data_IF_578157988778
#
_entry.id   IF_578157988778
#
_cell.length_a   1.000
_cell.length_b   1.000
_cell.length_c   1.000
_cell.angle_alpha   90.00
_cell.angle_beta   90.00
_cell.angle_gamma   90.00
#
_symmetry.space_group_name_H-M   'P 1'
#
loop_
_entity.id
_entity.type
_entity.pdbx_description
1 polymer ?
#
# COMPACT_ATOMS: atom_id res chain seq x y z
N UNK A 1 -12.43 -3.39 -22.72
CA UNK A 1 -12.67 -2.11 -21.43
C UNK A 1 -14.03 -2.19 -20.78
N UNK A 2 -14.91 -3.28 -21.30
CA UNK A 2 -15.73 -3.25 -20.55
C UNK A 2 -17.15 -2.46 -20.47
N UNK A 3 -17.22 -1.46 -21.27
CA UNK A 3 -17.17 0.13 -21.24
C UNK A 3 -16.86 1.39 -20.44
N UNK A 4 -15.59 0.71 -20.11
CA UNK A 4 -14.69 1.90 -18.81
C UNK A 4 -14.10 2.56 -20.17
N UNK A 5 -13.40 4.45 -19.85
CA UNK A 5 -12.73 4.75 -20.76
C UNK A 5 -11.70 5.00 -20.65
N UNK A 6 -11.07 4.27 -19.49
CA UNK A 6 -9.67 3.48 -19.50
C UNK A 6 -9.33 2.75 -18.43
N UNK A 7 -8.25 1.48 -18.87
CA UNK A 7 -7.95 0.48 -17.82
C UNK A 7 -7.35 0.51 -16.54
N UNK A 8 -7.07 1.82 -15.94
CA UNK A 8 -7.13 2.63 -14.55
C UNK A 8 -8.03 2.30 -14.24
N UNK A 9 -9.32 2.96 -14.43
CA UNK A 9 -10.75 3.29 -13.54
C UNK A 9 -11.30 2.23 -13.21
N UNK A 10 -11.49 1.11 -14.79
CA UNK A 10 -11.67 0.11 -14.31
C UNK A 10 -11.08 -0.69 -13.30
N UNK A 11 -9.82 -1.08 -13.44
CA UNK A 11 -9.05 -1.78 -12.55
C UNK A 11 -8.98 -0.94 -11.08
N UNK A 12 -9.07 -0.61 -10.92
CA UNK A 12 -9.52 0.77 -9.49
C UNK A 12 -10.68 0.54 -9.00
N UNK A 13 -12.23 0.02 -10.47
CA UNK A 13 -13.48 -0.11 -9.60
C UNK A 13 -13.54 -1.62 -9.48
N UNK A 14 -12.78 -2.56 -10.15
CA UNK A 14 -12.28 -3.98 -9.78
C UNK A 14 -12.06 -4.53 -8.33
N UNK A 15 -11.56 -3.26 -7.52
CA UNK A 15 -10.77 -3.61 -6.13
C UNK A 15 -11.56 -4.64 -5.33
N UNK A 16 -13.00 -3.90 -4.90
CA UNK A 16 -13.71 -5.16 -4.20
C UNK A 16 -14.30 -6.14 -4.59
N UNK A 17 -13.87 -6.74 -5.73
CA UNK A 17 -13.82 -7.89 -6.69
C UNK A 17 -12.95 -8.47 -6.09
N UNK A 18 -11.83 -8.26 -6.78
CA UNK A 18 -10.29 -9.02 -6.47
C UNK A 18 -9.98 -9.19 -4.87
N UNK A 19 -10.68 -7.95 -3.85
CA UNK A 19 -9.98 -8.34 -2.43
C UNK A 19 -11.30 -9.34 -2.02
N UNK A 20 -12.50 -9.71 -2.69
CA UNK A 20 -13.26 -10.48 -2.12
C UNK A 20 -12.94 -12.17 -2.31
N UNK A 21 -12.31 -12.05 -4.14
CA UNK A 21 -11.34 -12.83 -4.33
C UNK A 21 -10.39 -13.32 -3.88
N UNK A 22 -9.68 -12.21 -2.84
CA UNK A 22 -8.44 -13.13 -2.70
C UNK A 22 -8.75 -13.25 -1.30
N UNK A 23 -9.83 -12.85 -0.35
CA UNK A 23 -10.20 -13.45 0.78
C UNK A 23 -10.88 -15.10 0.96
N UNK A 24 -11.64 -15.38 -0.29
CA UNK A 24 -12.19 -16.50 -0.57
C UNK A 24 -11.32 -17.84 -0.59
N UNK A 25 -10.29 -17.52 -1.23
CA UNK A 25 -8.97 -18.15 -2.00
C UNK A 25 -8.08 -18.01 -0.34
N UNK A 26 -8.24 -17.43 0.54
CA UNK A 26 -7.15 -17.74 1.68
C UNK A 26 -8.07 -17.80 3.00
N UNK A 27 -9.25 -18.11 3.36
CA UNK A 27 -10.18 -17.87 4.63
C UNK A 27 -11.73 -18.71 3.95
N UNK A 28 -11.80 -20.31 4.80
CA UNK A 28 -12.93 -20.74 3.96
C UNK A 28 -14.14 -20.20 4.80
N UNK A 29 -14.26 -19.53 6.02
CA UNK A 29 -15.43 -18.91 6.66
C UNK A 29 -15.23 -20.00 8.13
N UNK A 30 -14.33 -20.02 8.72
CA UNK A 30 -13.96 -20.45 9.86
C UNK A 30 -12.62 -20.44 9.92
N UNK A 31 -11.39 -21.06 8.76
CA UNK A 31 -10.17 -21.05 9.25
C UNK A 31 -9.18 -20.22 8.19
N UNK A 32 -7.89 -20.05 8.44
CA UNK A 32 -7.01 -19.22 7.26
C UNK A 32 -6.68 -20.89 6.37
N UNK A 33 -6.88 -20.96 5.19
CA UNK A 33 -5.95 -21.88 3.96
C UNK A 33 -4.77 -22.18 3.72
N UNK A 34 -4.36 -20.68 4.19
CA UNK A 34 -2.58 -21.08 4.29
C UNK A 34 -1.49 -22.30 4.12
N UNK A 35 -1.18 -22.26 3.51
CA UNK A 35 0.12 -23.91 3.76
C UNK A 35 0.83 -24.12 5.10
N UNK A 36 0.24 -25.03 5.85
CA UNK A 36 0.15 -24.97 6.81
C UNK A 36 1.85 -25.00 7.45
N UNK A 37 2.98 -25.76 6.35
CA UNK A 37 4.51 -25.17 6.79
C UNK A 37 4.85 -23.98 6.41
N UNK A 38 4.43 -23.03 5.27
CA UNK A 38 4.84 -22.00 5.44
C UNK A 38 4.31 -21.03 6.89
N UNK A 39 2.99 -21.34 7.30
CA UNK A 39 2.70 -20.50 8.55
C UNK A 39 3.53 -20.68 9.64
N UNK A 40 4.00 -22.21 9.70
CA UNK A 40 4.71 -23.17 10.86
C UNK A 40 6.10 -22.18 10.90
N UNK A 41 7.23 -21.86 9.33
CA UNK A 41 8.27 -21.56 9.45
C UNK A 41 8.29 -19.67 9.32
N UNK A 42 7.30 -19.18 9.04
CA UNK A 42 6.90 -18.02 9.60
C UNK A 42 6.95 -17.70 10.95
N UNK A 43 6.26 -18.66 11.29
CA UNK A 43 6.41 -18.52 13.03
C UNK A 43 7.07 -18.73 14.18
N UNK A 44 8.50 -19.64 13.30
CA UNK A 44 9.56 -20.19 13.75
C UNK A 44 10.36 -18.75 13.17
N UNK A 45 10.14 -18.01 12.54
CA UNK A 45 11.21 -16.99 11.81
C UNK A 45 11.31 -15.52 13.23
N UNK A 46 12.68 -15.80 13.43
CA UNK A 46 13.25 -14.38 14.09
C UNK A 46 12.75 -13.46 13.44
N UNK A 47 13.13 -13.17 11.95
CA UNK A 47 13.27 -11.86 11.36
C UNK A 47 12.69 -12.13 10.13
N UNK A 48 12.03 -11.25 9.49
CA UNK A 48 11.41 -11.35 8.44
C UNK A 48 12.04 -10.40 7.41
N UNK A 49 12.38 -10.58 6.18
CA UNK A 49 12.75 -9.56 5.31
C UNK A 49 11.90 -9.00 3.83
N UNK A 50 11.32 -8.07 4.04
CA UNK A 50 10.82 -8.30 2.52
C UNK A 50 11.49 -7.29 1.17
N UNK A 51 11.83 -7.72 0.10
CA UNK A 51 12.43 -7.20 -1.05
C UNK A 51 11.13 -7.17 -1.98
N UNK A 52 11.01 -6.13 -2.50
CA UNK A 52 10.06 -5.22 -3.78
C UNK A 52 10.74 -4.48 -4.47
N UNK A 53 10.11 -4.10 -5.70
CA UNK A 53 10.16 -2.33 -6.24
C UNK A 53 8.58 -1.66 -6.31
N UNK A 54 8.96 -0.56 -6.31
CA UNK A 54 7.97 0.88 -6.67
C UNK A 54 6.57 0.41 -5.61
N UNK A 55 5.28 0.11 -6.86
CA UNK A 55 4.77 -0.18 -5.61
C UNK A 55 4.22 -1.19 -4.46
N UNK A 56 5.17 -2.52 -5.08
CA UNK A 56 5.18 -3.49 -4.28
C UNK A 56 6.22 -3.32 -3.00
N UNK A 57 6.92 -2.30 -3.17
CA UNK A 57 7.72 -1.78 -1.85
C UNK A 57 6.98 -0.58 -0.69
N UNK A 58 5.73 -0.30 -1.75
CA UNK A 58 5.17 0.21 -0.48
C UNK A 58 4.13 -0.57 0.15
N UNK A 59 3.55 -1.36 -0.76
CA UNK A 59 2.77 -2.57 0.01
C UNK A 59 3.23 -3.67 0.89
N UNK A 60 4.83 -3.70 0.60
CA UNK A 60 5.38 -4.51 2.00
C UNK A 60 5.87 -3.69 2.81
N UNK A 61 6.09 -2.13 2.61
CA UNK A 61 6.25 -1.20 4.37
C UNK A 61 4.90 -1.93 4.96
N UNK A 62 3.45 -2.08 4.79
CA UNK A 62 2.35 -2.19 5.36
C UNK A 62 2.52 -3.52 5.91
N UNK A 63 3.36 -4.44 4.87
CA UNK A 63 4.25 -5.96 5.86
C UNK A 63 4.87 -5.98 6.96
N UNK A 64 5.58 -4.61 6.78
CA UNK A 64 6.47 -4.13 7.75
C UNK A 64 6.13 -4.13 9.44
N UNK A 65 5.18 -3.24 9.07
CA UNK A 65 3.98 -2.76 10.16
C UNK A 65 3.54 -3.89 10.56
N UNK A 66 2.90 -4.67 10.02
CA UNK A 66 2.78 -6.26 10.52
C UNK A 66 2.54 -6.85 11.21
N UNK A 67 3.80 -7.01 10.73
CA UNK A 67 5.29 -8.17 11.54
C UNK A 67 5.50 -7.10 12.69
N UNK A 68 6.10 -5.90 12.63
CA UNK A 68 5.98 -5.22 13.84
C UNK A 68 4.87 -5.54 14.81
N UNK A 69 4.09 -5.87 14.57
CA UNK A 69 2.86 -6.16 15.41
C UNK A 69 2.72 -7.63 15.86
N UNK A 70 3.29 -8.40 15.30
CA UNK A 70 4.02 -10.21 15.96
C UNK A 70 4.61 -9.74 16.60
N UNK A 71 5.45 -8.69 17.27
CA UNK A 71 6.49 -8.59 17.94
C UNK A 71 7.97 -9.13 16.99
N UNK A 72 7.83 -9.55 15.86
CA UNK A 72 9.28 -9.89 14.96
C UNK A 72 9.84 -8.75 13.57
N UNK A 73 10.79 -9.31 14.35
CA UNK A 73 11.87 -7.71 13.62
C UNK A 73 11.54 -7.93 11.68
N UNK A 74 10.98 -7.16 11.42
CA UNK A 74 11.01 -7.17 9.58
C UNK A 74 12.11 -5.58 9.39
N UNK A 75 12.25 -5.93 8.10
CA UNK A 75 12.45 -4.66 7.14
C UNK A 75 12.14 -4.96 5.70
N UNK A 76 11.99 -3.87 4.88
CA UNK A 76 12.25 -3.84 3.86
C UNK A 76 13.27 -3.04 2.88
N UNK A 77 13.48 -3.79 2.11
CA UNK A 77 14.64 -3.20 0.86
C UNK A 77 14.39 -3.14 -0.23
N UNK A 78 14.37 -2.03 -1.07
CA UNK A 78 14.16 -2.04 -2.38
C UNK A 78 15.02 -2.84 -3.28
N UNK A 79 14.59 -3.95 -3.86
CA UNK A 79 14.97 -4.99 -4.47
C UNK A 79 16.34 -4.54 -5.39
N UNK A 80 16.05 -3.49 -6.45
CA UNK A 80 17.39 -3.41 -7.15
C UNK A 80 18.38 -2.73 -6.53
N UNK A 81 18.23 -2.22 -5.35
CA UNK A 81 19.79 -2.11 -4.52
C UNK A 81 19.92 -3.35 -3.58
N UNK A 82 19.42 -4.09 -3.29
CA UNK A 82 20.00 -5.20 -2.24
C UNK A 82 20.36 -6.11 -3.42
N UNK A 83 19.96 -6.49 -4.52
CA UNK A 83 20.62 -7.36 -5.43
C UNK A 83 21.87 -7.02 -5.64
N UNK A 84 22.95 -5.80 -5.30
CA UNK A 84 23.97 -5.48 -5.89
C UNK A 84 25.12 -5.15 -4.29
N UNK A 85 24.04 -4.84 -3.06
CA UNK A 85 24.38 -5.19 -2.25
C UNK A 85 23.61 -5.73 -0.95
N UNK A 86 24.17 -7.23 -1.17
CA UNK A 86 22.92 -7.88 0.05
C UNK A 86 23.61 -7.95 1.39
N UNK A 87 23.00 -7.70 1.82
CA UNK A 87 23.02 -7.52 3.65
C UNK A 87 22.38 -8.70 4.45
N UNK A 88 23.03 -9.00 5.54
CA UNK A 88 21.98 -9.91 6.79
C UNK A 88 21.73 -11.19 6.06
N UNK A 89 22.84 -11.95 5.05
CA UNK A 89 22.09 -13.21 4.20
C UNK A 89 22.61 -14.37 5.02
N UNK A 90 23.51 -13.68 6.14
CA UNK A 90 23.71 -14.93 7.00
C UNK A 90 23.24 -15.26 8.44
N UNK A 91 22.24 -14.56 8.43
CA UNK A 91 21.36 -14.24 9.39
C UNK A 91 20.13 -15.05 9.28
N UNK A 92 19.98 -15.77 7.63
CA UNK A 92 18.95 -16.20 7.31
C UNK A 92 17.50 -15.76 7.59
N UNK A 93 17.03 -14.78 7.69
CA UNK A 93 15.99 -14.05 7.38
C UNK A 93 14.85 -15.11 6.71
N UNK A 94 13.63 -14.84 7.15
CA UNK A 94 12.60 -15.36 6.39
C UNK A 94 12.41 -14.19 5.14
N UNK A 95 12.50 -14.36 4.30
CA UNK A 95 12.21 -13.26 2.70
C UNK A 95 11.00 -13.61 2.15
N UNK A 96 10.35 -12.45 1.73
CA UNK A 96 9.30 -12.20 1.13
C UNK A 96 9.17 -11.12 -0.20
N UNK A 97 9.02 -11.99 -0.83
CA UNK A 97 9.38 -11.42 -2.38
C UNK A 97 7.91 -11.06 -2.75
N UNK A 98 7.75 -10.04 -2.73
CA UNK A 98 6.41 -9.44 -3.38
C UNK A 98 6.73 -8.75 -4.76
N UNK A 99 5.70 -9.33 -5.64
CA UNK A 99 5.96 -8.58 -7.03
C UNK A 99 4.45 -8.86 -8.05
N UNK A 100 3.50 -7.94 -8.39
CA UNK A 100 2.37 -8.16 -8.84
C UNK A 100 3.08 -9.14 -10.58
N UNK A 101 3.74 -9.21 -11.09
CA UNK A 101 3.88 -9.74 -12.34
C UNK A 101 4.84 -10.71 -12.22
N UNK A 102 5.66 -11.31 -11.11
CA UNK A 102 6.85 -11.75 -10.70
C UNK A 102 8.01 -12.22 -11.68
N UNK A 103 7.95 -10.94 -12.51
CA UNK A 103 9.10 -11.22 -13.53
C UNK A 103 10.38 -10.15 -13.11
N UNK A 104 9.78 -9.26 -12.12
CA UNK A 104 10.77 -7.79 -12.04
C UNK A 104 12.51 -8.61 -12.08
N UNK A 105 13.03 -8.48 -12.47
CA UNK A 105 14.67 -9.04 -12.82
C UNK A 105 15.29 -8.63 -11.69
N UNK A 106 15.45 -7.21 -11.24
CA UNK A 106 16.33 -7.64 -9.56
C UNK A 106 15.62 -7.88 -8.52
N UNK A 107 14.40 -8.52 -8.85
CA UNK A 107 13.58 -9.20 -7.50
C UNK A 107 14.37 -10.86 -8.16
N UNK A 108 13.99 -11.28 -9.24
CA UNK A 108 14.57 -12.07 -9.83
C UNK A 108 15.93 -12.62 -9.30
N UNK A 109 16.79 -11.92 -9.56
CA UNK A 109 18.32 -11.68 -8.71
C UNK A 109 18.62 -11.69 -7.62
N UNK A 110 17.30 -11.34 -6.71
CA UNK A 110 17.63 -11.44 -5.19
C UNK A 110 17.35 -13.26 -4.81
N UNK A 111 16.19 -13.51 -5.52
CA UNK A 111 16.06 -15.13 -5.00
C UNK A 111 16.99 -16.10 -5.67
N UNK A 112 17.89 -15.48 -6.87
CA UNK A 112 18.61 -16.37 -6.86
C UNK A 112 19.96 -16.20 -5.86
N UNK A 113 20.29 -15.22 -5.18
CA UNK A 113 21.02 -15.31 -4.33
C UNK A 113 20.80 -15.58 -2.94
N UNK A 114 19.24 -15.60 -2.70
CA UNK A 114 18.52 -16.08 -1.47
C UNK A 114 18.62 -17.49 -1.50
N UNK A 115 18.55 -18.41 -2.54
CA UNK A 115 18.62 -19.56 -3.04
C UNK A 115 19.65 -20.11 -2.92
N UNK A 116 21.28 -19.44 -3.86
CA UNK A 116 22.25 -19.86 -4.12
C UNK A 116 22.97 -20.08 -2.17
N UNK A 117 22.22 -18.73 -1.29
CA UNK A 117 22.96 -19.33 0.04
C UNK A 117 22.07 -20.35 0.81
N UNK A 118 20.89 -20.79 0.57
CA UNK A 118 19.48 -21.85 1.88
C UNK A 118 19.01 -21.27 2.51
N UNK A 119 18.70 -19.82 2.14
CA UNK A 119 17.44 -19.25 3.08
C UNK A 119 16.32 -19.44 1.92
N UNK A 120 15.07 -19.48 3.16
CA UNK A 120 13.51 -19.69 2.62
C UNK A 120 13.36 -18.43 2.02
N UNK A 121 12.44 -18.28 1.20
CA UNK A 121 10.96 -17.42 0.52
C UNK A 121 9.94 -17.70 0.09
N UNK A 122 9.25 -17.02 0.80
CA UNK A 122 7.52 -16.39 0.09
C UNK A 122 7.43 -15.86 -1.36
N UNK A 123 7.06 -16.59 -2.11
CA UNK A 123 6.65 -15.44 -3.31
C UNK A 123 5.29 -14.99 -3.14
N UNK A 124 4.79 -14.09 -3.24
CA UNK A 124 3.72 -13.24 -3.39
C UNK A 124 3.82 -12.90 -4.74
N UNK A 125 2.65 -13.35 -5.92
CA UNK A 125 2.57 -12.64 -6.93
C UNK A 125 1.03 -12.69 -7.69
N UNK A 126 0.51 -12.11 -8.77
CA UNK A 126 -0.36 -12.25 -9.22
C UNK A 126 -0.40 -13.06 -10.78
N UNK A 127 0.84 -13.54 -11.30
CA UNK A 127 0.80 -14.00 -12.43
C UNK A 127 1.52 -15.65 -11.58
N UNK A 128 0.35 -16.49 -12.25
CA UNK A 128 0.84 -17.91 -11.78
C UNK A 128 1.74 -18.31 -12.91
N UNK A 129 2.58 -19.07 -12.61
CA UNK A 129 3.91 -19.52 -13.42
C UNK A 129 5.15 -18.92 -13.80
N UNK A 130 4.70 -17.85 -12.85
CA UNK A 130 6.06 -17.06 -12.98
C UNK A 130 6.84 -16.92 -12.37
N UNK A 131 8.52 -16.71 -12.88
CA UNK A 131 9.70 -16.83 -12.61
C UNK A 131 9.76 -17.22 -11.36
N UNK A 132 9.52 -16.20 -10.30
CA UNK A 132 9.47 -15.48 -8.97
C UNK A 132 8.99 -16.71 -8.42
N UNK A 133 7.96 -17.06 -8.74
CA UNK A 133 6.55 -18.14 -8.46
C UNK A 133 7.55 -19.43 -8.15
N UNK A 134 8.09 -19.92 -9.30
CA UNK A 134 8.60 -21.31 -9.50
C UNK A 134 10.14 -21.73 -8.58
N UNK A 135 10.59 -20.83 -8.50
CA UNK A 135 11.58 -20.61 -8.17
C UNK A 135 11.67 -20.21 -6.57
N UNK A 136 10.77 -20.00 -5.62
CA UNK A 136 10.44 -19.95 -4.50
C UNK A 136 10.62 -21.07 -3.62
N UNK A 137 10.30 -21.27 -2.20
CA UNK A 137 10.51 -22.34 -1.18
C UNK A 137 8.84 -22.19 -1.61
N UNK A 138 7.75 -21.09 -1.22
CA UNK A 138 6.58 -21.23 -1.06
C UNK A 138 6.09 -20.23 -1.69
N UNK A 139 4.95 -20.43 -2.11
CA UNK A 139 4.26 -19.00 -3.50
C UNK A 139 2.91 -18.99 -2.77
N UNK A 140 2.45 -17.79 -3.04
CA UNK A 140 1.08 -17.32 -3.06
C UNK A 140 0.60 -16.22 -4.00
N UNK A 141 -0.75 -16.38 -4.38
CA UNK A 141 -1.14 -16.20 -5.52
C UNK A 141 -2.14 -14.87 -4.68
N UNK A 142 -1.79 -13.77 -5.48
CA UNK A 142 -2.91 -12.56 -5.05
C UNK A 142 -4.45 -12.19 -5.66
N UNK A 143 -4.65 -13.64 -6.55
CA UNK A 143 -5.95 -13.19 -7.59
C UNK A 143 -6.23 -12.35 -7.91
N UNK A 144 -5.44 -10.82 -8.07
CA UNK A 144 -6.23 -9.56 -8.33
C UNK A 144 -6.55 -9.79 -10.53
N UNK A 145 -6.49 -10.55 -10.64
CA UNK A 145 -6.84 -10.94 -12.16
C UNK A 145 -5.66 -10.25 -13.63
N UNK A 146 -5.55 -9.96 -14.23
CA UNK A 146 -5.26 -9.40 -15.14
C UNK A 146 -5.15 -7.49 -15.35
N UNK A 147 -3.86 -6.97 -14.74
CA UNK A 147 -3.82 -5.48 -15.09
C UNK A 147 -2.92 -5.01 -15.98
N UNK A 148 -3.53 -4.31 -16.80
CA UNK A 148 -3.53 -4.12 -17.77
C UNK A 148 -2.73 -2.33 -17.76
N UNK A 149 -3.07 -1.80 -17.03
CA UNK A 149 -2.81 -0.10 -16.68
C UNK A 149 -1.56 -0.66 -16.51
N UNK A 150 -0.31 0.96 -16.84
CA UNK A 150 1.34 0.82 -16.09
C UNK A 150 1.09 1.16 -14.89
N UNK A 151 0.07 1.95 -14.24
CA UNK A 151 0.37 1.96 -12.69
C UNK A 151 -0.77 0.48 -12.20
N UNK A 152 0.06 0.08 -11.38
CA UNK A 152 -0.67 -0.72 -10.34
C UNK A 152 -1.64 0.11 -9.56
N UNK A 153 -2.80 -0.38 -9.10
CA UNK A 153 -4.03 -0.16 -8.45
C UNK A 153 -4.77 -1.14 -7.85
N UNK A 154 -5.10 -1.98 -8.21
CA UNK A 154 -6.20 -3.24 -7.24
C UNK A 154 -4.95 -4.09 -6.97
N UNK A 155 -3.96 -4.39 -7.27
CA UNK A 155 -2.49 -5.42 -6.96
C UNK A 155 -2.34 -4.98 -5.40
N UNK A 156 -2.15 -3.18 -5.50
CA UNK A 156 -1.85 -2.53 -4.11
C UNK A 156 -2.71 -2.90 -2.63
N UNK A 157 -3.89 -2.94 -3.33
CA UNK A 157 -4.83 -3.00 -2.14
C UNK A 157 -4.95 -4.35 -2.09
N UNK A 158 -4.82 -5.69 -3.30
CA UNK A 158 -4.43 -7.18 -2.81
C UNK A 158 -3.31 -7.38 -2.11
N UNK A 159 -2.10 -6.91 -2.54
CA UNK A 159 -1.03 -7.03 -1.70
C UNK A 159 -0.96 -6.67 -0.13
N UNK A 160 -1.66 -5.70 0.07
CA UNK A 160 -1.62 -5.00 1.44
C UNK A 160 -2.97 -5.50 2.57
N UNK A 161 -3.70 -6.16 2.01
CA UNK A 161 -5.34 -6.84 2.11
C UNK A 161 -4.09 -8.57 2.68
N UNK A 162 -3.15 -9.07 1.49
CA UNK A 162 -2.81 -10.26 1.14
C UNK A 162 -2.19 -10.78 2.95
N UNK A 163 -0.90 -9.41 2.79
CA UNK A 163 -0.56 -9.57 4.23
C UNK A 163 -0.97 -9.36 5.50
N UNK A 164 -1.85 -8.45 5.52
CA UNK A 164 -3.18 -8.50 6.73
C UNK A 164 -3.35 -9.84 6.91
N UNK A 165 -4.23 -10.99 5.89
CA UNK A 165 -4.54 -12.02 6.45
C UNK A 165 -3.43 -13.14 6.34
N UNK A 166 -2.21 -13.23 6.09
CA UNK A 166 -1.07 -13.70 6.55
C UNK A 166 -0.77 -13.54 7.68
N UNK A 167 -0.81 -12.12 8.42
CA UNK A 167 -0.77 -12.03 9.36
C UNK A 167 -1.72 -12.25 10.54
N UNK A 168 -2.66 -12.59 10.22
CA UNK A 168 -4.10 -12.98 10.72
C UNK A 168 -3.53 -14.47 11.22
N UNK A 169 -3.17 -15.46 9.83
CA UNK A 169 -2.94 -16.79 9.95
C UNK A 169 -1.71 -16.79 10.61
N UNK A 170 -0.78 -16.26 10.50
CA UNK A 170 0.61 -16.56 11.69
C UNK A 170 -0.13 -16.53 13.46
N UNK A 171 -1.07 -15.51 13.01
CA UNK A 171 -1.86 -15.31 14.71
C UNK A 171 -2.21 -16.55 15.39
N UNK A 172 -2.82 -17.12 14.34
CA UNK A 172 -4.13 -18.23 14.65
C UNK A 172 -5.43 -17.39 14.69
N UNK A 173 -5.39 -15.76 14.46
CA UNK A 173 -6.77 -14.98 15.11
C UNK A 173 -7.61 -14.53 13.74
N UNK A 174 -8.74 -15.40 13.47
CA UNK A 174 -9.84 -15.29 12.50
C UNK A 174 -10.57 -14.14 12.71
N UNK A 175 -10.85 -14.00 13.90
CA UNK A 175 -11.50 -12.89 14.31
C UNK A 175 -11.21 -11.11 13.41
N UNK A 176 -10.19 -11.07 12.96
CA UNK A 176 -9.38 -9.97 12.42
C UNK A 176 -9.98 -10.07 10.79
N UNK A 177 -10.86 -11.22 10.20
CA UNK A 177 -11.25 -11.29 8.78
C UNK A 177 -12.28 -10.34 8.73
N UNK A 178 -12.91 -10.32 10.15
CA UNK A 178 -14.10 -9.27 9.53
C UNK A 178 -13.86 -7.65 9.22
N UNK A 179 -12.95 -7.15 10.12
CA UNK A 179 -12.43 -5.74 9.32
C UNK A 179 -11.64 -6.24 8.43
N UNK A 180 -11.20 -6.78 7.70
CA UNK A 180 -10.75 -6.99 6.01
C UNK A 180 -11.86 -7.03 5.08
N UNK A 181 -13.18 -7.63 5.55
CA UNK A 181 -14.61 -7.12 4.95
C UNK A 181 -14.70 -5.69 5.37
N UNK A 182 -15.23 -5.50 6.33
CA UNK A 182 -15.08 -3.68 6.42
C UNK A 182 -14.54 -2.81 5.40
N UNK A 183 -13.07 -3.24 5.23
CA UNK A 183 -12.40 -2.70 3.96
C UNK A 183 -12.97 -2.62 2.28
N UNK A 184 -13.35 -3.92 2.27
CA UNK A 184 -13.95 -4.15 1.13
C UNK A 184 -15.47 -3.35 0.83
N UNK A 185 -16.00 -3.37 1.63
CA UNK A 185 -17.14 -2.71 1.55
C UNK A 185 -17.16 -1.25 1.87
N UNK A 186 -15.69 -0.79 2.49
CA UNK A 186 -15.29 0.61 2.13
C UNK A 186 -15.14 1.16 0.81
N UNK A 187 -14.27 0.08 -0.05
CA UNK A 187 -13.83 0.19 -0.81
C UNK A 187 -15.08 0.68 -2.33
N UNK A 188 -15.89 -0.57 -2.02
CA UNK A 188 -17.55 -0.21 -2.73
C UNK A 188 -18.35 1.20 -1.97
N UNK A 189 -18.01 1.89 -0.85
CA UNK A 189 -18.91 3.35 -0.53
C UNK A 189 -17.42 4.61 -1.22
N UNK A 190 -16.38 3.92 -2.03
CA UNK A 190 -15.47 5.19 -2.40
C UNK A 190 -15.62 5.38 -3.82
N UNK A 191 -16.14 4.14 -4.51
CA UNK A 191 -16.51 4.04 -5.49
C UNK A 191 -17.92 4.45 -6.15
N UNK A 192 -18.38 4.79 -5.03
CA UNK A 192 -20.40 5.05 -5.31
C UNK A 192 -20.20 7.04 -4.67
N UNK A 193 -18.81 7.39 -4.19
CA UNK A 193 -18.72 8.63 -3.95
C UNK A 193 -17.77 9.11 -5.07
N UNK A 194 -16.56 8.56 -6.13
CA UNK A 194 -16.06 8.50 -6.83
C UNK A 194 -15.88 10.44 -7.36
N UNK A 195 -17.59 10.61 -7.79
CA UNK A 195 -17.61 12.13 -7.96
C UNK A 195 -16.95 13.32 -7.54
N UNK A 196 -16.93 13.34 -5.93
CA UNK A 196 -16.74 14.28 -4.97
C UNK A 196 -15.42 14.23 -5.09
N UNK A 197 -14.22 13.61 -5.87
CA UNK A 197 -12.67 13.01 -5.79
C UNK A 197 -12.87 13.81 -7.16
N UNK A 198 -13.41 12.92 -8.37
CA UNK A 198 -13.62 14.15 -9.84
C UNK A 198 -13.49 15.62 -9.29
N UNK A 199 -14.43 16.24 -8.47
CA UNK A 199 -14.61 17.45 -8.23
C UNK A 199 -13.31 18.23 -7.43
N UNK A 200 -12.94 17.15 -6.59
CA UNK A 200 -11.64 18.16 -6.13
C UNK A 200 -10.61 18.04 -6.86
N UNK A 201 -10.34 17.13 -7.49
CA UNK A 201 -8.85 17.27 -8.81
C UNK A 201 -9.22 18.19 -9.56
N UNK A 202 -10.12 18.20 -10.01
CA UNK A 202 -10.22 19.52 -10.72
C UNK A 202 -9.88 20.94 -9.81
N UNK A 203 -10.14 21.19 -8.66
CA UNK A 203 -9.69 22.20 -7.89
C UNK A 203 -7.80 22.40 -7.58
N UNK A 204 -7.26 21.14 -8.30
CA UNK A 204 -6.21 20.87 -7.94
C UNK A 204 -4.82 20.75 -9.18
N UNK A 205 -6.05 20.83 -10.24
CA UNK A 205 -5.19 19.90 -11.77
C UNK A 205 -3.97 20.59 -12.20
N UNK A 206 -3.72 21.98 -11.72
CA UNK A 206 -2.82 23.03 -11.97
C UNK A 206 -1.40 23.00 -11.21
N UNK A 207 -1.88 21.83 -10.32
CA UNK A 207 -0.60 21.45 -9.01
C UNK A 207 0.74 21.17 -10.19
N UNK A 208 1.90 21.85 -9.99
CA UNK A 208 3.02 21.84 -10.40
C UNK A 208 3.91 20.25 -9.45
N UNK A 209 3.61 20.92 -8.06
CA UNK A 209 4.40 20.06 -7.01
C UNK A 209 3.38 19.72 -6.15
N UNK A 210 3.72 18.66 -5.39
CA UNK A 210 2.49 18.07 -4.00
C UNK A 210 2.66 16.83 -2.85
N UNK A 211 2.76 17.27 -2.00
CA UNK A 211 3.55 16.78 -0.86
C UNK A 211 2.68 15.64 -0.46
N UNK A 212 2.55 14.81 0.24
CA UNK A 212 1.59 14.02 0.75
C UNK A 212 2.87 13.55 2.24
N UNK A 213 1.65 14.09 2.91
CA UNK A 213 2.05 13.72 4.47
C UNK A 213 1.15 12.80 5.62
N UNK A 214 1.88 12.21 6.25
CA UNK A 214 1.23 11.15 6.85
C UNK A 214 2.45 10.68 7.83
N UNK A 215 1.84 9.95 9.01
CA UNK A 215 3.10 9.15 9.93
C UNK A 215 2.27 7.69 10.38
N UNK A 216 2.91 6.63 9.86
CA UNK A 216 3.28 5.10 10.34
C UNK A 216 2.72 4.62 8.92
N UNK A 217 1.28 3.87 9.09
CA UNK A 217 0.67 3.05 8.17
C UNK A 217 0.30 4.60 7.24
N UNK A 218 0.15 5.52 7.73
CA UNK A 218 -0.55 7.14 6.83
C UNK A 218 0.22 7.06 5.89
N UNK A 219 1.59 7.46 6.68
CA UNK A 219 3.07 7.80 5.91
C UNK A 219 2.79 6.40 4.78
N UNK A 220 3.18 5.35 4.80
CA UNK A 220 3.13 4.32 3.71
C UNK A 220 2.19 4.44 2.60
N UNK A 221 1.13 4.66 3.23
CA UNK A 221 0.15 4.97 1.94
C UNK A 221 -0.01 6.08 1.66
N UNK A 222 0.78 7.19 2.06
CA UNK A 222 1.24 8.83 1.44
C UNK A 222 2.67 8.61 0.01
N UNK A 223 3.17 7.68 0.65
CA UNK A 223 4.44 6.84 -0.63
C UNK A 223 4.15 6.68 -1.56
N UNK A 224 2.50 5.62 -1.45
CA UNK A 224 2.15 5.27 -2.74
C UNK A 224 1.25 6.10 -3.43
N UNK A 225 0.27 7.11 -2.76
CA UNK A 225 -0.56 8.13 -3.10
C UNK A 225 0.83 9.03 -4.06
N UNK A 226 1.35 9.30 -3.94
CA UNK A 226 2.62 10.42 -4.18
C UNK A 226 3.22 9.98 -5.61
N UNK A 227 3.43 8.45 -5.28
CA UNK A 227 4.10 7.68 -6.90
C UNK A 227 2.42 7.73 -8.06
N UNK A 228 1.33 7.59 -7.46
CA UNK A 228 0.14 7.50 -8.63
C UNK A 228 0.54 8.59 -9.43
N UNK A 229 0.62 9.87 -8.06
CA UNK A 229 -0.03 11.13 -8.60
C UNK A 229 1.59 11.63 -10.14
N UNK A 230 3.15 11.07 -9.41
CA UNK A 230 3.87 11.03 -10.28
C UNK A 230 3.47 10.41 -11.30
N UNK A 231 2.93 9.21 -11.80
CA UNK A 231 2.86 8.19 -12.96
C UNK A 231 2.33 8.80 -13.97
N UNK A 232 1.00 9.48 -13.34
CA UNK A 232 -0.61 9.16 -14.03
C UNK A 232 -0.51 10.57 -14.33
N UNK A 233 0.00 11.70 -13.38
CA UNK A 233 -0.48 13.46 -13.83
C UNK A 233 0.58 13.83 -14.16
N UNK A 234 2.03 13.50 -14.13
CA UNK A 234 2.97 14.17 -14.32
C UNK A 234 3.49 15.29 -12.88
N UNK A 235 2.84 14.84 -12.13
CA UNK A 235 3.12 16.33 -10.81
C UNK A 235 4.13 15.80 -10.39
N UNK A 236 5.46 16.55 -9.54
CA UNK A 236 6.36 16.31 -8.80
C UNK A 236 5.45 16.25 -7.68
N UNK A 237 5.76 14.75 -7.33
CA UNK A 237 4.82 14.59 -6.28
C UNK A 237 5.99 13.46 -4.70
N UNK A 238 6.07 14.27 -3.70
CA UNK A 238 7.03 13.63 -2.71
C UNK A 238 5.70 13.55 -1.58
N UNK A 239 6.46 12.22 -0.75
CA UNK A 239 5.85 11.79 0.08
C UNK A 239 6.59 12.00 2.01
N UNK A 240 6.56 12.97 2.80
CA UNK A 240 7.18 12.54 4.17
C UNK A 240 6.15 12.38 5.38
N UNK A 241 6.93 11.72 5.96
CA UNK A 241 6.76 11.50 7.70
C UNK A 241 6.21 13.11 7.95
N UNK A 242 5.51 13.14 8.62
CA UNK A 242 5.32 14.77 9.19
C UNK A 242 6.27 15.44 10.04
N UNK A 243 6.74 14.25 10.93
CA UNK A 243 7.97 15.01 11.39
C UNK A 243 9.28 15.42 10.56
N UNK A 244 9.32 14.60 9.81
CA UNK A 244 10.48 15.14 8.85
C UNK A 244 10.43 16.42 8.10
N UNK A 245 9.07 16.90 7.82
CA UNK A 245 8.91 18.11 7.11
C UNK A 245 9.74 19.41 7.92
N UNK A 246 9.97 19.39 8.94
CA UNK A 246 10.84 20.73 9.87
C UNK A 246 12.63 20.05 9.45
N UNK A 247 12.88 19.49 9.59
CA UNK A 247 14.09 19.15 8.60
C UNK A 247 14.95 19.56 7.05
N UNK A 248 13.74 20.19 6.64
CA UNK A 248 14.48 20.70 5.15
C UNK A 248 13.11 20.97 4.15
N UNK A 249 12.01 19.84 4.25
CA UNK A 249 11.49 19.49 2.97
C UNK A 249 10.49 20.90 3.37
N UNK A 250 10.33 21.48 4.61
CA UNK A 250 8.81 22.81 4.72
C UNK A 250 9.45 23.87 3.98
N UNK A 251 10.83 24.23 3.30
CA UNK A 251 11.65 24.96 2.81
C UNK A 251 11.06 25.35 1.77
N UNK A 252 10.48 24.01 1.16
CA UNK A 252 9.52 23.75 -1.05
C UNK A 252 8.44 24.16 -0.63
N UNK A 253 7.76 24.31 0.52
CA UNK A 253 6.31 24.95 1.16
C UNK A 253 6.11 26.14 0.39
N UNK A 254 5.65 26.87 -0.94
CA UNK A 254 4.99 28.12 -1.57
C UNK A 254 3.89 28.23 -1.26
N UNK A 255 2.97 29.39 -1.46
CA UNK A 255 1.16 29.95 -1.83
C UNK A 255 1.03 28.95 -2.64
N UNK A 256 0.08 28.22 -1.95
CA UNK A 256 -1.30 27.13 -2.78
C UNK A 256 -0.19 26.05 -3.51
N UNK A 257 1.02 25.71 -2.96
CA UNK A 257 1.54 23.93 -2.80
C UNK A 257 0.87 23.00 -2.93
N UNK A 258 0.96 22.00 -3.12
CA UNK A 258 -0.84 21.03 -2.81
C UNK A 258 0.28 20.14 -1.70
N UNK A 259 -0.85 19.90 -0.56
CA UNK A 259 -0.16 19.72 0.63
C UNK A 259 -1.74 17.88 0.65
N UNK A 260 -1.62 16.99 0.60
CA UNK A 260 -1.71 16.01 0.75
C UNK A 260 -1.90 15.41 2.50
N UNK A 261 -2.39 15.66 3.16
CA UNK A 261 -2.43 14.48 4.35
C UNK A 261 -3.43 13.31 4.23
N UNK A 262 -3.03 12.64 5.25
CA UNK A 262 -3.78 11.40 5.54
C UNK A 262 -3.92 11.15 6.73
N UNK A 263 -4.88 10.88 7.26
CA UNK A 263 -5.09 10.62 8.76
C UNK A 263 -6.20 9.36 8.79
N UNK A 264 -5.96 8.78 9.65
CA UNK A 264 -7.01 7.47 9.43
C UNK A 264 -5.92 6.50 11.47
N UNK A 265 -5.32 7.11 12.32
CA UNK A 265 -4.74 6.33 13.24
C UNK A 265 -5.10 7.53 14.04
N UNK A 266 -5.87 7.28 15.54
CA UNK A 266 -6.43 7.88 16.29
C UNK A 266 -4.93 8.97 17.37
N UNK A 267 -4.21 7.61 17.46
CA UNK A 267 -2.75 8.10 18.10
C UNK A 267 -1.93 9.04 17.36
N UNK A 268 -1.88 8.98 15.90
CA UNK A 268 -0.76 10.06 15.35
C UNK A 268 -2.00 11.41 14.72
N UNK A 269 -3.33 11.05 14.54
CA UNK A 269 -3.89 12.17 13.86
C UNK A 269 -3.64 13.78 14.50
N UNK A 270 -3.17 13.96 16.08
CA UNK A 270 -3.75 15.39 16.51
C UNK A 270 -1.91 15.75 15.63
N UNK A 271 -0.97 14.66 15.77
CA UNK A 271 0.51 15.32 15.19
C UNK A 271 0.67 15.46 13.79
N UNK A 272 -0.49 14.44 13.15
CA UNK A 272 -0.58 15.30 11.47
C UNK A 272 -1.12 16.31 11.40
N UNK A 273 -2.48 16.16 12.42
CA UNK A 273 -3.41 17.70 11.78
C UNK A 273 -2.10 18.94 12.31
N UNK A 274 -1.26 18.58 13.12
CA UNK A 274 -0.60 20.16 13.65
C UNK A 274 0.52 20.25 12.30
N UNK A 275 0.98 19.07 11.78
CA UNK A 275 2.12 19.33 10.57
C UNK A 275 1.74 20.00 9.56
N UNK A 276 -0.13 20.13 9.42
CA UNK A 276 -0.78 19.96 8.29
C UNK A 276 -0.92 21.47 8.39
N UNK A 277 -1.30 22.15 9.58
CA UNK A 277 -2.22 23.42 10.36
C UNK A 277 -0.44 23.92 10.28
N UNK A 278 0.76 23.99 10.29
CA UNK A 278 2.19 24.61 10.12
C UNK A 278 2.27 24.69 8.81
N UNK A 279 2.01 23.65 7.66
CA UNK A 279 1.66 24.08 6.20
C UNK A 279 1.11 25.21 5.68
N UNK A 280 -0.57 24.65 6.03
CA UNK A 280 -1.36 25.68 5.82
C UNK A 280 -0.33 27.63 6.23
N UNK A 281 -0.33 27.51 7.23
CA UNK A 281 0.59 28.54 7.71
C UNK A 281 1.22 29.61 6.71
N UNK A 282 1.93 28.63 5.78
CA UNK A 282 2.66 28.84 4.93
C UNK A 282 1.89 29.46 3.33
N UNK A 283 0.09 29.63 3.44
CA UNK A 283 0.03 29.07 1.85
C UNK A 283 -0.47 28.22 1.54
N UNK A 284 0.32 26.52 2.39
CA UNK A 284 0.39 25.81 1.10
C UNK A 284 -1.83 25.38 0.67
N UNK A 285 -2.04 25.39 -0.23
CA UNK A 285 -3.12 24.28 -0.56
C UNK A 285 -3.59 23.25 -0.13
N UNK A 286 -4.59 22.84 1.69
CA UNK A 286 -4.41 21.71 2.46
C UNK A 286 -5.47 20.87 1.68
N UNK A 287 -5.14 19.49 1.32
CA UNK A 287 -6.35 18.74 1.03
C UNK A 287 -5.87 17.49 2.26
N UNK A 288 -7.25 17.41 2.48
CA UNK A 288 -6.91 16.02 3.66
C UNK A 288 -7.82 14.52 3.30
N UNK A 289 -7.03 13.47 3.30
CA UNK A 289 -8.01 12.68 3.52
C UNK A 289 -7.89 11.80 4.88
N UNK A 290 -9.17 11.62 5.22
CA UNK A 290 -9.62 11.15 6.75
C UNK A 290 -10.31 10.21 6.88
N UNK A 291 -10.10 9.29 7.91
CA UNK A 291 -11.26 8.11 8.39
C UNK A 291 -12.27 8.62 9.54
N UNK A 292 -13.19 8.08 9.60
CA UNK A 292 -13.93 8.29 11.04
C UNK A 292 -13.40 7.83 12.26
N UNK A 293 -13.72 8.02 13.07
CA UNK A 293 -14.04 9.36 13.62
C UNK A 293 -13.07 10.51 13.67
N UNK A 294 -12.41 10.56 12.65
CA UNK A 294 -11.05 11.49 12.70
C UNK A 294 -10.76 12.96 12.33
N UNK A 295 -12.15 12.85 11.68
CA UNK A 295 -12.61 14.03 10.61
C UNK A 295 -12.89 14.98 11.12
N UNK A 296 -12.74 15.96 10.43
CA UNK A 296 -13.04 17.55 10.51
C UNK A 296 -13.69 17.84 9.35
N UNK A 297 -14.89 18.79 9.51
CA UNK A 297 -15.79 19.56 8.55
C UNK A 297 -14.69 19.82 7.36
N UNK A 298 -13.85 20.37 7.31
CA UNK A 298 -12.76 20.58 6.58
C UNK A 298 -12.20 19.78 5.56
N UNK A 299 -12.66 18.85 5.99
CA UNK A 299 -11.37 17.20 5.00
C UNK A 299 -12.21 16.94 4.15
N UNK A 300 -11.06 16.89 2.95
CA UNK A 300 -11.64 17.34 1.35
C UNK A 300 -12.40 15.92 1.11
N UNK A 301 -12.11 14.26 1.93
CA UNK A 301 -12.83 13.06 1.79
C UNK A 301 -12.35 12.06 2.88
N UNK A 302 -13.53 11.91 3.16
CA UNK A 302 -13.89 10.70 4.90
C UNK A 302 -14.21 9.73 4.33
N UNK A 303 -13.65 8.56 4.63
CA UNK A 303 -13.75 7.03 4.37
C UNK A 303 -14.49 6.28 6.04
N UNK A 304 -14.96 5.27 6.06
CA UNK A 304 -15.86 4.96 7.21
C UNK A 304 -14.59 4.66 8.05
N UNK A 305 -15.68 4.32 8.96
CA UNK A 305 -14.39 4.11 9.92
C UNK A 305 -13.76 2.28 9.70
N UNK A 306 -12.39 2.43 9.98
CA UNK A 306 -11.91 1.09 9.67
C UNK A 306 -10.70 0.89 11.23
N UNK A 307 -9.76 0.10 11.04
CA UNK A 307 -8.88 -0.35 11.77
C UNK A 307 -7.52 0.31 11.21
N UNK A 308 -6.48 1.39 11.82
CA UNK A 308 -5.74 2.04 10.96
C UNK A 308 -5.01 1.94 9.65
N UNK A 309 -4.18 0.55 9.92
CA UNK A 309 -3.52 0.10 9.01
C UNK A 309 -4.52 -0.63 7.72
N UNK A 310 -5.92 -0.94 8.01
CA UNK A 310 -6.41 -1.07 6.74
C UNK A 310 -7.02 0.58 6.06
N UNK A 311 -7.68 1.24 7.12
CA UNK A 311 -7.78 3.06 6.61
C UNK A 311 -6.78 2.99 5.68
N UNK A 312 -5.66 3.32 6.37
CA UNK A 312 -4.40 3.83 5.47
C UNK A 312 -4.35 3.21 4.02
N UNK A 313 -5.12 1.72 3.90
CA UNK A 313 -4.81 1.19 2.39
C UNK A 313 -6.14 1.46 1.86
N UNK A 314 -7.35 2.03 2.37
CA UNK A 314 -8.85 2.82 1.49
C UNK A 314 -8.27 4.46 1.40
N UNK A 315 -7.27 5.21 1.69
CA UNK A 315 -7.40 6.15 1.82
C UNK A 315 -6.27 6.19 0.18
N UNK A 316 -5.79 5.25 0.20
CA UNK A 316 -4.41 5.13 -0.64
C UNK A 316 -5.48 5.00 -2.10
N UNK A 317 -6.59 4.06 -2.24
CA UNK A 317 -7.44 3.93 -3.51
C UNK A 317 -8.58 5.53 -3.63
N UNK A 318 -8.58 6.28 -2.49
CA UNK A 318 -8.76 7.47 -2.44
C UNK A 318 -8.05 8.46 -3.46
N UNK A 319 -6.89 8.17 -2.96
CA UNK A 319 -5.21 8.73 -4.12
C UNK A 319 -5.32 8.32 -5.39
N UNK A 320 -5.18 7.00 -5.10
CA UNK A 320 -5.90 6.51 -6.81
C UNK A 320 -6.75 6.97 -7.67
N UNK A 321 -8.19 7.29 -7.68
CA UNK A 321 -9.00 7.48 -7.99
C UNK A 321 -8.74 9.71 -8.61
N UNK A 322 -7.96 10.13 -7.58
CA UNK A 322 -7.72 11.67 -7.26
C UNK A 322 -6.91 11.76 -8.12
N UNK A 323 -5.22 10.68 -8.55
CA UNK A 323 -4.45 11.16 -9.37
C UNK A 323 -4.85 10.85 -10.38
N UNK A 324 -6.63 9.61 -10.74
CA UNK A 324 -6.77 9.63 -12.44
C UNK A 324 -7.57 10.88 -12.86
N UNK A 325 -7.89 11.39 -12.00
CA UNK A 325 -8.90 12.57 -12.42
C UNK A 325 -8.14 14.04 -12.63
N UNK A 326 -7.10 13.93 -11.72
CA UNK A 326 -5.87 15.24 -12.05
C UNK A 326 -5.10 15.17 -13.48
N UNK A 327 -5.17 13.65 -13.77
CA UNK A 327 -4.78 13.30 -15.09
C UNK A 327 -5.65 13.47 -16.22
N UNK A 328 -6.60 13.61 -16.04
CA UNK A 328 -7.96 13.87 -17.16
C UNK A 328 -8.10 15.20 -16.94
N UNK A 329 -7.88 16.00 -16.28
CA UNK A 329 -8.57 17.67 -16.36
C UNK A 329 -7.24 18.33 -16.68
#
# INVERSE_FOLDING_TARGET
LDGYPHYMLKEIEEIPGTMSALLNNYFDGESFTFNPELIAELRKAKSVHFLACGTSYYASMMGVGYMHYLGKQSTVTIASEWAYDPYNIDEKPFYILLSQSGETADLIRCQKIINDRGAMCLAVTNTKGSTIERNATFSCLLYAGLEVAVASTKSYLSQTMFLALLTGAIQGRTKGVVHVQSLIDACRKIINRREEIHELAKQCKDAKDAFFVGRGFDYYGALEGALKLKEIAYVHAEAYPGGELKHGPIALIEENTLVIGFVSDAEKAPAIRNNLEELASRKAKIVVFSAEPLDRSTDAFIVPQLRPHLAAAALVMVAQYFSYYVALE
#
